data_IF_878837806880
#
_entry.id   IF_878837806880
#
_cell.length_a   1.000
_cell.length_b   1.000
_cell.length_c   1.000
_cell.angle_alpha   90.00
_cell.angle_beta   90.00
_cell.angle_gamma   90.00
#
_symmetry.space_group_name_H-M   'P 1'
#
loop_
_entity.id
_entity.type
_entity.pdbx_description
1 polymer ?
#
# COMPACT_ATOMS: atom_id res chain seq x y z
N UNK A 1 23.06 -5.30 13.42
CA UNK A 1 21.70 -5.59 12.87
C UNK A 1 20.85 -3.85 12.90
N UNK A 2 20.41 -2.86 12.08
CA UNK A 2 19.71 -1.61 12.07
C UNK A 2 18.78 -1.44 12.29
N UNK A 3 18.63 -0.69 13.65
CA UNK A 3 17.45 -0.12 14.65
C UNK A 3 16.43 0.57 12.89
N UNK A 4 17.04 1.23 12.29
CA UNK A 4 16.09 2.12 11.50
C UNK A 4 16.25 1.00 9.93
N UNK A 5 16.00 -0.07 9.82
CA UNK A 5 15.61 -0.82 9.19
C UNK A 5 14.04 -1.38 9.50
N UNK A 6 14.34 -1.88 10.76
CA UNK A 6 13.36 -2.11 11.61
C UNK A 6 12.57 -1.48 12.08
N UNK A 7 12.18 -0.30 11.59
CA UNK A 7 11.22 1.04 11.98
C UNK A 7 10.76 1.30 10.51
N UNK A 8 11.19 1.24 9.59
CA UNK A 8 10.64 1.73 7.93
C UNK A 8 10.37 0.47 7.30
N UNK A 9 10.50 -1.10 7.98
CA UNK A 9 9.20 -1.99 7.42
C UNK A 9 8.40 -1.79 8.46
N UNK A 10 8.50 -1.38 9.87
CA UNK A 10 6.91 -1.49 10.33
C UNK A 10 6.01 -0.01 9.85
N UNK A 11 6.74 0.73 9.41
CA UNK A 11 6.02 1.45 8.67
C UNK A 11 5.00 1.67 7.55
N UNK A 12 6.11 0.86 6.49
CA UNK A 12 5.65 0.04 5.02
C UNK A 12 4.19 -0.78 5.44
N UNK A 13 4.80 -2.10 6.70
CA UNK A 13 3.79 -3.11 6.88
C UNK A 13 2.72 -2.55 6.71
N UNK A 14 2.37 -1.17 8.61
CA UNK A 14 1.26 -0.62 8.33
C UNK A 14 0.24 -0.14 7.50
N UNK A 15 1.32 0.55 6.58
CA UNK A 15 0.54 1.47 5.22
C UNK A 15 -0.10 0.42 4.87
N UNK A 16 0.34 -0.81 4.13
CA UNK A 16 -0.25 -1.54 3.57
C UNK A 16 -1.17 -2.46 4.01
N UNK A 17 -1.03 -2.53 5.29
CA UNK A 17 -2.23 -3.17 5.99
C UNK A 17 -3.63 -1.97 5.71
N UNK A 18 -2.97 -1.23 6.15
CA UNK A 18 -3.99 0.29 6.05
C UNK A 18 -4.88 0.38 4.76
N UNK A 19 -4.22 0.42 3.85
CA UNK A 19 -4.25 0.44 2.37
C UNK A 19 -5.06 -0.49 1.93
N UNK A 20 -4.87 -2.07 1.78
CA UNK A 20 -5.27 -2.49 1.31
C UNK A 20 -6.10 -3.58 2.56
N UNK A 21 -6.47 -3.72 3.51
CA UNK A 21 -6.83 -4.42 4.41
C UNK A 21 -8.54 -3.56 4.20
N UNK A 22 -9.72 -3.51 3.53
CA UNK A 22 -10.98 -3.28 3.50
C UNK A 22 -11.77 -4.48 4.01
N UNK A 23 -12.68 -4.00 4.60
CA UNK A 23 -14.20 -4.90 4.21
C UNK A 23 -15.37 -4.19 4.20
N UNK A 24 -16.26 -4.73 3.69
CA UNK A 24 -17.52 -3.52 2.94
C UNK A 24 -18.35 -2.78 4.05
N UNK A 25 -18.29 -3.85 5.50
CA UNK A 25 -19.15 -3.76 6.35
C UNK A 25 -18.28 -2.88 7.32
N UNK A 26 -17.22 -2.49 6.65
CA UNK A 26 -16.36 -0.97 8.00
C UNK A 26 -16.05 0.22 6.97
N UNK A 27 -16.70 0.60 5.67
CA UNK A 27 -17.07 2.12 4.65
C UNK A 27 -15.83 1.93 4.48
N UNK A 28 -14.88 2.40 5.15
CA UNK A 28 -13.50 3.36 4.47
C UNK A 28 -12.09 2.64 5.15
N UNK A 29 -11.47 2.98 4.77
CA UNK A 29 -9.75 2.75 4.41
C UNK A 29 -9.50 4.32 5.66
N UNK A 30 -8.72 3.82 6.92
CA UNK A 30 -8.38 4.79 7.70
C UNK A 30 -7.72 5.57 7.33
N UNK A 31 -8.21 7.31 6.50
CA UNK A 31 -7.28 7.84 6.22
C UNK A 31 -6.52 8.55 7.26
N UNK A 32 -6.50 8.52 8.55
CA UNK A 32 -6.20 9.41 9.21
C UNK A 32 -4.47 8.60 9.53
N UNK A 33 -4.94 6.69 9.53
CA UNK A 33 -3.58 6.20 9.91
C UNK A 33 -2.44 6.50 8.72
N UNK A 34 -3.18 6.25 7.32
CA UNK A 34 -2.00 6.59 5.95
C UNK A 34 -1.29 8.64 6.50
N UNK A 35 -2.31 9.71 6.71
CA UNK A 35 -1.53 10.89 7.23
C UNK A 35 -0.44 10.68 8.34
N UNK A 36 -0.30 9.87 9.25
CA UNK A 36 0.42 9.86 10.13
C UNK A 36 1.47 8.98 9.45
N UNK A 37 1.60 7.63 8.72
CA UNK A 37 2.43 7.07 8.06
C UNK A 37 3.51 7.74 6.80
N UNK A 38 2.48 8.92 5.89
CA UNK A 38 3.06 9.01 4.85
C UNK A 38 3.07 10.72 4.92
N UNK A 39 3.68 11.33 3.86
CA UNK A 39 3.74 12.58 3.09
C UNK A 39 2.25 12.96 3.02
N UNK A 40 1.77 14.09 2.44
CA UNK A 40 0.40 14.79 1.96
C UNK A 40 0.39 14.45 0.79
N UNK A 41 1.74 14.72 0.01
CA UNK A 41 1.34 14.58 -1.62
C UNK A 41 1.13 12.17 -1.58
N UNK A 42 1.54 11.96 -0.96
CA UNK A 42 1.09 10.05 -1.08
C UNK A 42 -0.13 10.28 -0.42
N UNK A 43 -0.79 11.35 0.50
CA UNK A 43 -1.75 10.63 1.12
C UNK A 43 -2.76 11.17 0.05
N UNK A 44 -2.88 12.42 -0.90
CA UNK A 44 -3.79 13.01 -1.84
C UNK A 44 -3.67 12.24 -2.58
N UNK A 45 -2.72 11.07 -3.33
CA UNK A 45 -2.64 10.43 -4.20
C UNK A 45 -3.11 9.31 -4.46
N UNK A 46 -3.11 8.86 -3.72
CA UNK A 46 -4.32 7.68 -2.62
C UNK A 46 -5.88 8.25 -2.94
N UNK A 47 -5.54 9.12 -1.89
CA UNK A 47 -7.64 10.02 -1.99
C UNK A 47 -7.73 9.63 -3.08
N UNK A 48 -7.33 10.07 -4.56
CA UNK A 48 -7.87 10.90 -5.64
C UNK A 48 -8.08 8.76 -6.19
N UNK A 49 -7.32 7.71 -6.22
CA UNK A 49 -7.25 6.61 -6.78
C UNK A 49 -8.36 6.09 -6.07
N UNK A 50 -8.81 6.32 -4.55
CA UNK A 50 -9.75 5.90 -4.54
C UNK A 50 -10.94 6.85 -4.74
N UNK A 51 -10.98 7.82 -5.29
CA UNK A 51 -12.28 8.75 -5.73
C UNK A 51 -12.53 8.22 -6.95
N UNK A 52 -11.23 8.17 -8.00
CA UNK A 52 -11.40 7.62 -9.44
C UNK A 52 -12.33 6.29 -9.27
N UNK A 53 -11.99 5.76 -8.45
CA UNK A 53 -12.10 3.82 -8.68
C UNK A 53 -13.88 4.16 -8.30
N UNK A 54 -13.90 4.82 -7.12
CA UNK A 54 -15.47 5.24 -7.06
C UNK A 54 -16.41 5.91 -7.80
N UNK A 55 -15.97 6.59 -8.68
CA UNK A 55 -16.72 7.62 -9.51
C UNK A 55 -17.15 6.53 -10.84
N UNK A 56 -16.17 5.85 -11.29
CA UNK A 56 -17.00 4.84 -12.32
C UNK A 56 -18.03 3.65 -11.92
N UNK A 57 -18.43 3.42 -10.82
CA UNK A 57 -19.32 2.49 -10.43
C UNK A 57 -20.41 2.68 -10.05
N UNK A 58 -22.04 3.41 -10.57
CA UNK A 58 -23.48 2.94 -10.22
C UNK A 58 -23.96 1.98 -9.99
N UNK A 59 -23.32 0.87 -10.81
CA UNK A 59 -24.28 -0.99 -10.47
C UNK A 59 -23.55 -1.70 -10.55
N UNK A 60 -21.40 -1.87 -10.66
CA UNK A 60 -21.05 -3.14 -11.18
C UNK A 60 -19.78 -3.78 -9.98
N UNK A 61 -18.81 -2.40 -9.44
CA UNK A 61 -17.92 -3.44 -8.97
C UNK A 61 -17.99 -2.83 -7.41
N UNK A 62 -18.54 -4.02 -6.51
CA UNK A 62 -17.84 -3.52 -5.02
C UNK A 62 -17.01 -4.32 -4.85
N UNK A 63 -15.65 -4.36 -4.47
CA UNK A 63 -14.69 -5.23 -3.75
C UNK A 63 -15.50 -5.20 -2.23
N UNK A 64 -15.26 -6.51 -1.74
CA UNK A 64 -16.58 -6.97 -0.99
C UNK A 64 -15.59 -7.03 0.78
N UNK A 65 -14.29 -7.46 0.23
CA UNK A 65 -13.32 -8.02 0.78
C UNK A 65 -11.73 -7.47 0.34
N UNK A 66 -10.92 -7.01 1.14
CA UNK A 66 -9.80 -7.20 0.46
C UNK A 66 -8.35 -6.99 2.04
N UNK A 67 -7.54 -7.79 1.69
CA UNK A 67 -6.69 -8.30 2.80
C UNK A 67 -5.08 -8.43 2.28
N UNK A 68 -4.27 -8.25 3.08
CA UNK A 68 -2.63 -8.30 2.90
C UNK A 68 -2.33 -8.70 4.57
N UNK A 69 -1.44 -9.68 3.89
CA UNK A 69 -0.38 -10.92 5.49
C UNK A 69 0.65 -9.94 5.53
N UNK A 70 0.84 -9.27 6.68
CA UNK A 70 1.86 -8.65 6.76
C UNK A 70 2.90 -9.33 6.79
N UNK A 71 3.26 -10.76 6.78
CA UNK A 71 4.30 -11.53 7.15
C UNK A 71 4.80 -12.21 5.38
N UNK A 72 3.46 -11.82 4.82
CA UNK A 72 3.71 -12.09 3.02
C UNK A 72 4.58 -10.95 2.43
N UNK A 73 4.50 -9.98 2.85
CA UNK A 73 4.78 -8.83 2.32
C UNK A 73 6.55 -8.73 2.55
N UNK A 74 7.24 -8.39 1.07
CA UNK A 74 8.57 -9.09 0.46
C UNK A 74 9.10 -7.49 1.11
N UNK A 75 10.14 -7.34 1.30
CA UNK A 75 10.62 -5.88 1.71
C UNK A 75 12.43 -6.14 1.63
N UNK A 76 12.80 -5.21 0.08
CA UNK A 76 14.12 -5.53 -0.07
C UNK A 76 14.18 -3.81 0.04
N UNK A 77 15.78 -3.39 0.81
CA UNK A 77 15.75 -2.37 0.81
C UNK A 77 17.13 -1.85 -0.28
N UNK A 78 17.33 -0.61 -0.71
CA UNK A 78 18.20 -0.45 -1.96
C UNK A 78 18.97 0.80 -1.31
N UNK A 79 19.70 0.99 -2.18
CA UNK A 79 21.04 2.36 -1.73
C UNK A 79 20.28 3.32 -1.33
N UNK A 80 20.14 4.06 -0.25
CA UNK A 80 19.71 5.40 -0.28
C UNK A 80 20.27 6.87 -0.84
N UNK A 81 19.55 7.65 -0.98
CA UNK A 81 20.35 8.72 -1.71
C UNK A 81 19.46 9.93 -0.61
N UNK A 82 20.39 10.88 -0.33
CA UNK A 82 19.63 12.02 0.17
C UNK A 82 18.99 12.33 1.93
N UNK A 83 19.30 11.19 2.11
CA UNK A 83 18.87 10.87 3.44
C UNK A 83 17.80 10.15 2.93
N UNK A 84 17.15 9.60 2.65
CA UNK A 84 16.19 8.69 1.77
C UNK A 84 16.58 7.28 1.65
N UNK A 85 15.84 6.36 2.45
CA UNK A 85 15.54 4.86 2.18
C UNK A 85 15.54 4.29 1.01
N UNK A 86 15.33 3.92 0.32
CA UNK A 86 14.43 3.09 -0.89
C UNK A 86 14.06 1.54 -0.74
N UNK A 87 12.91 1.04 -1.00
CA UNK A 87 12.62 -0.24 -0.95
C UNK A 87 11.65 -0.47 -1.96
N UNK A 88 12.34 -1.99 -2.76
CA UNK A 88 10.87 -2.66 -3.25
C UNK A 88 10.05 -3.31 -2.21
N UNK A 89 9.02 -3.36 -2.79
CA UNK A 89 7.89 -3.28 -1.36
C UNK A 89 6.66 -4.54 -2.39
N UNK A 90 7.16 -6.15 -2.33
CA UNK A 90 6.31 -6.86 -3.24
C UNK A 90 5.50 -7.26 -1.75
N UNK A 91 3.72 -7.36 -2.07
CA UNK A 91 2.85 -7.48 -1.48
C UNK A 91 1.73 -7.96 -2.41
N UNK A 92 1.55 -9.22 -1.32
CA UNK A 92 -0.10 -10.44 -2.11
C UNK A 92 -0.74 -9.19 -1.46
N UNK A 93 -2.02 -9.25 -2.46
CA UNK A 93 -3.51 -9.16 -1.86
C UNK A 93 -4.61 -9.90 -2.50
N UNK A 94 -5.25 -10.29 -1.34
CA UNK A 94 -6.45 -11.33 -1.69
C UNK A 94 -7.46 -10.52 -1.56
N UNK A 95 -8.05 -9.85 -2.80
CA UNK A 95 -9.68 -9.47 -2.41
C UNK A 95 -10.68 -10.35 -3.51
N UNK A 96 -11.73 -10.33 -2.88
CA UNK A 96 -12.87 -10.77 -3.28
C UNK A 96 -14.14 -9.84 -3.67
N UNK A 97 -14.04 -10.08 -5.02
CA UNK A 97 -14.85 -9.21 -5.86
C UNK A 97 -16.27 -9.48 -6.40
N UNK A 98 -17.30 -9.06 -6.09
CA UNK A 98 -18.57 -10.13 -6.58
C UNK A 98 -18.87 -11.45 -6.13
N UNK A 99 -18.23 -11.89 -5.35
CA UNK A 99 -18.21 -13.05 -4.46
C UNK A 99 -17.09 -13.96 -5.40
N UNK A 100 -16.23 -13.48 -6.12
CA UNK A 100 -15.30 -14.05 -6.78
C UNK A 100 -14.10 -13.70 -6.39
N UNK A 101 -12.98 -14.47 -5.76
CA UNK A 101 -11.50 -14.30 -5.53
C UNK A 101 -10.87 -14.01 -6.42
N UNK A 102 -10.21 -12.85 -6.30
CA UNK A 102 -8.86 -12.41 -7.12
C UNK A 102 -7.81 -11.81 -6.64
N UNK A 103 -6.68 -12.88 -6.14
CA UNK A 103 -5.74 -12.05 -6.10
C UNK A 103 -4.25 -11.73 -7.17
N UNK A 104 -3.80 -11.15 -6.63
CA UNK A 104 -2.54 -10.38 -7.25
C UNK A 104 -1.18 -10.27 -6.32
N UNK A 105 -0.33 -9.49 -7.16
CA UNK A 105 0.95 -8.98 -6.45
C UNK A 105 1.05 -7.52 -6.62
N UNK A 106 0.96 -6.85 -5.60
CA UNK A 106 1.63 -5.49 -5.96
C UNK A 106 3.11 -5.32 -5.93
N UNK A 107 3.81 -4.95 -6.79
CA UNK A 107 4.99 -4.23 -6.63
C UNK A 107 5.76 -2.75 -6.56
N UNK A 108 6.01 -2.25 -5.35
CA UNK A 108 6.02 -0.73 -5.45
C UNK A 108 7.18 -0.37 -4.85
N UNK A 109 7.84 0.30 -5.40
CA UNK A 109 9.24 1.11 -4.70
C UNK A 109 8.99 2.18 -3.66
N UNK A 110 8.93 1.87 -2.67
CA UNK A 110 8.76 3.28 -1.49
C UNK A 110 9.66 3.92 -0.69
N UNK A 111 9.83 5.20 -1.02
CA UNK A 111 11.07 5.72 -0.13
C UNK A 111 10.43 6.47 0.94
N UNK A 112 11.38 6.18 1.82
CA UNK A 112 11.34 6.86 3.61
C UNK A 112 12.09 7.60 3.75
N UNK A 113 11.55 9.18 3.99
CA UNK A 113 12.71 10.03 4.76
C UNK A 113 11.73 10.49 6.05
N UNK A 114 12.61 10.40 7.17
CA UNK A 114 12.52 11.27 8.92
C UNK A 114 10.76 10.42 8.76
N UNK A 115 11.06 9.28 8.64
CA UNK A 115 9.93 8.05 9.60
C UNK A 115 8.53 8.24 8.75
N UNK A 116 8.73 9.09 7.66
CA UNK A 116 7.12 8.69 6.37
C UNK A 116 7.38 8.44 5.02
N UNK A 117 6.74 8.00 4.01
CA UNK A 117 6.43 7.27 2.75
C UNK A 117 6.67 8.51 2.27
N UNK A 118 7.40 9.07 1.51
CA UNK A 118 7.20 10.17 0.19
C UNK A 118 6.87 10.22 -0.68
N UNK A 119 7.53 8.72 -1.47
CA UNK A 119 6.96 8.47 -2.78
C UNK A 119 6.52 6.83 -2.61
N UNK A 120 5.71 6.53 -3.26
CA UNK A 120 4.97 4.98 -3.79
C UNK A 120 4.77 5.35 -5.42
N UNK A 121 5.81 4.54 -5.75
CA UNK A 121 5.99 3.73 -7.25
C UNK A 121 5.55 2.80 -7.67
N UNK A 122 4.46 1.98 -8.13
CA UNK A 122 4.24 0.77 -8.89
C UNK A 122 4.85 0.77 -10.17
N UNK A 123 5.29 -0.54 -9.72
CA UNK A 123 6.13 -1.04 -10.99
C UNK A 123 5.32 -2.26 -12.02
N UNK A 124 5.85 -2.24 -12.69
CA UNK A 124 5.82 -3.93 -13.28
C UNK A 124 6.91 -4.65 -13.50
N UNK A 125 7.20 -5.77 -12.77
CA UNK A 125 7.38 -6.65 -13.20
C UNK A 125 7.51 -7.29 -14.20
N UNK A 126 8.86 -7.92 -15.15
CA UNK A 126 8.34 -8.62 -16.26
C UNK A 126 7.97 -9.93 -15.84
N UNK A 127 7.02 -10.66 -16.75
CA UNK A 127 7.18 -11.98 -17.47
C UNK A 127 8.92 -12.73 -17.41
N UNK A 128 8.94 -13.68 -16.52
CA UNK A 128 10.52 -14.34 -16.75
C UNK A 128 10.12 -14.82 -18.27
#
# INVERSE_FOLDING_TARGET
>A
SNTNQSESEKIIKEFYKTVYNYEKSQKEISMTTVKELATDNVYQELQNEINVNNSYSPQQNTIQKSSVNENEIKILAYESKDNSQQYLVTAPIHQVFNGTKNDFEINQLIQIKNQKITQRTTIQLGEE
#
